data_IF_465702203005
#
_entry.id   IF_465702203005
#
_cell.length_a   1.000
_cell.length_b   1.000
_cell.length_c   1.000
_cell.angle_alpha   90.00
_cell.angle_beta   90.00
_cell.angle_gamma   90.00
#
_symmetry.space_group_name_H-M   'P 1'
#
loop_
_entity.id
_entity.type
_entity.pdbx_description
1 polymer ?
#
# COMPACT_ATOMS: atom_id res chain seq x y z
N UNK A 1 -15.97 -19.10 -3.98
CA UNK A 1 -15.26 -18.66 -2.35
C UNK A 1 -16.50 -17.98 -1.50
N UNK A 2 -16.84 -17.94 -0.37
CA UNK A 2 -17.95 -17.17 0.28
C UNK A 2 -17.37 -15.73 0.86
N UNK A 3 -18.01 -14.96 1.70
CA UNK A 3 -17.74 -13.92 2.40
C UNK A 3 -18.76 -14.14 2.98
N UNK A 4 -18.82 -13.51 4.25
CA UNK A 4 -19.50 -13.89 5.42
C UNK A 4 -19.75 -12.46 6.24
N UNK A 5 -21.05 -11.81 6.24
CA UNK A 5 -21.23 -10.65 6.70
C UNK A 5 -21.93 -10.84 8.17
N UNK A 6 -21.51 -10.10 9.05
CA UNK A 6 -22.11 -10.03 10.25
C UNK A 6 -21.81 -8.55 11.09
N UNK A 7 -23.32 -8.52 11.08
CA UNK A 7 -23.39 -6.51 11.60
C UNK A 7 -24.43 -6.23 13.01
N UNK A 8 -24.13 -5.29 13.36
CA UNK A 8 -25.39 -5.19 14.36
C UNK A 8 -26.12 -3.65 14.11
N UNK A 9 -25.67 -3.46 12.72
CA UNK A 9 -25.97 -2.33 11.80
C UNK A 9 -26.96 -2.64 10.72
N UNK A 10 -28.42 -2.23 10.68
CA UNK A 10 -29.86 -2.82 9.80
C UNK A 10 -29.68 -1.99 8.45
N UNK A 11 -29.20 -0.80 8.00
CA UNK A 11 -29.24 -0.08 6.88
C UNK A 11 -28.12 -0.44 6.89
N UNK A 12 -26.69 -0.98 7.61
CA UNK A 12 -25.32 -1.11 6.31
C UNK A 12 -25.60 -2.83 6.15
N UNK A 13 -26.30 -3.85 6.41
CA UNK A 13 -27.04 -4.78 6.32
C UNK A 13 -28.15 -5.02 4.85
N UNK A 14 -28.87 -4.50 4.86
CA UNK A 14 -29.76 -4.00 3.68
C UNK A 14 -28.83 -3.20 2.48
N UNK A 15 -28.01 -2.66 2.46
CA UNK A 15 -27.46 -1.85 1.73
C UNK A 15 -26.48 -2.91 0.87
N UNK A 16 -25.80 -3.73 1.81
CA UNK A 16 -25.03 -4.59 1.07
C UNK A 16 -25.70 -5.87 0.78
N UNK A 17 -26.73 -6.36 0.97
CA UNK A 17 -27.95 -7.16 0.55
C UNK A 17 -28.65 -6.90 -0.53
N UNK A 18 -28.40 -5.46 -0.85
CA UNK A 18 -28.87 -4.90 -2.11
C UNK A 18 -27.68 -4.32 -3.06
N UNK A 19 -26.49 -4.36 -3.10
CA UNK A 19 -25.85 -4.16 -4.03
C UNK A 19 -24.95 -5.36 -4.48
N UNK A 20 -25.21 -6.29 -3.51
CA UNK A 20 -24.90 -7.91 -3.92
C UNK A 20 -25.39 -8.61 -4.77
N UNK A 21 -27.11 -7.94 -4.61
CA UNK A 21 -28.03 -8.56 -5.36
C UNK A 21 -27.53 -7.49 -7.03
N UNK A 22 -27.78 -6.68 -6.72
CA UNK A 22 -27.01 -5.76 -8.24
C UNK A 22 -26.14 -5.96 -8.94
N UNK A 23 -25.20 -7.03 -8.24
CA UNK A 23 -24.61 -7.07 -8.66
C UNK A 23 -24.56 -8.58 -9.86
N UNK A 24 -25.52 -9.56 -9.20
CA UNK A 24 -25.44 -10.52 -9.73
C UNK A 24 -24.71 -11.76 -9.50
N UNK A 25 -23.51 -11.12 -8.94
CA UNK A 25 -22.59 -12.09 -9.17
C UNK A 25 -22.34 -13.22 -7.75
N UNK A 26 -23.23 -12.96 -6.59
CA UNK A 26 -23.72 -13.89 -5.72
C UNK A 26 -24.48 -14.36 -5.09
N UNK A 27 -24.88 -15.44 -4.70
CA UNK A 27 -25.93 -16.27 -4.03
C UNK A 27 -26.00 -15.90 -3.02
N UNK A 28 -27.13 -14.95 -2.22
CA UNK A 28 -27.20 -14.97 -1.07
C UNK A 28 -28.07 -15.83 -0.05
N UNK A 29 -27.60 -15.73 0.97
CA UNK A 29 -28.23 -16.62 2.35
C UNK A 29 -28.09 -15.71 3.80
N UNK A 30 -29.76 -15.52 4.04
CA UNK A 30 -29.85 -14.86 4.94
C UNK A 30 -29.96 -15.70 6.43
N UNK A 31 -29.31 -15.91 7.29
CA UNK A 31 -29.15 -16.75 7.93
C UNK A 31 -28.50 -16.03 9.89
N UNK A 32 -29.29 -17.23 10.56
CA UNK A 32 -28.39 -16.27 12.00
C UNK A 32 -26.96 -16.80 12.01
N UNK A 33 -26.16 -15.65 12.93
CA UNK A 33 -24.87 -15.19 12.89
C UNK A 33 -24.54 -16.32 13.87
N UNK A 34 -23.31 -17.30 12.96
CA UNK A 34 -22.88 -18.00 14.10
C UNK A 34 -22.60 -17.70 15.39
N UNK A 35 -22.58 -18.36 16.44
CA UNK A 35 -22.06 -17.94 17.67
C UNK A 35 -20.93 -17.56 17.98
N UNK A 36 -19.98 -17.79 17.24
CA UNK A 36 -18.54 -17.74 17.53
C UNK A 36 -18.31 -16.24 17.63
N UNK A 37 -19.09 -15.42 16.43
CA UNK A 37 -19.10 -13.95 15.95
C UNK A 37 -19.99 -12.99 17.34
N UNK A 38 -21.38 -13.73 18.02
CA UNK A 38 -21.60 -13.13 19.10
C UNK A 38 -20.86 -13.04 20.41
N UNK A 39 -19.40 -13.45 20.57
CA UNK A 39 -18.53 -13.52 21.88
C UNK A 39 -17.31 -12.46 21.89
N UNK A 40 -17.44 -11.60 20.73
CA UNK A 40 -16.29 -10.63 20.95
C UNK A 40 -17.21 -9.66 22.00
N UNK A 41 -16.67 -8.56 22.29
CA UNK A 41 -16.69 -7.66 23.47
C UNK A 41 -17.59 -6.53 22.66
N UNK A 42 -17.40 -6.33 21.35
CA UNK A 42 -18.95 -5.82 21.22
C UNK A 42 -20.02 -6.12 21.09
N UNK A 43 -20.26 -7.19 20.23
CA UNK A 43 -21.52 -8.38 20.63
C UNK A 43 -21.46 -8.70 21.42
N UNK A 44 -20.93 -8.92 22.76
CA UNK A 44 -21.43 -8.80 23.91
C UNK A 44 -22.12 -7.73 24.63
N UNK A 45 -21.62 -6.11 24.45
CA UNK A 45 -22.38 -4.99 24.95
C UNK A 45 -23.60 -4.59 23.82
N UNK A 46 -23.76 -5.27 22.39
CA UNK A 46 -24.49 -4.77 21.80
C UNK A 46 -25.86 -5.97 22.29
N UNK A 47 -25.81 -6.87 22.40
CA UNK A 47 -26.62 -7.93 22.87
C UNK A 47 -27.14 -7.54 24.25
N UNK A 48 -26.32 -6.88 25.28
CA UNK A 48 -27.19 -6.27 26.98
C UNK A 48 -27.55 -5.46 26.53
N UNK A 49 -27.42 -4.50 25.37
CA UNK A 49 -27.93 -3.16 24.84
C UNK A 49 -29.72 -3.76 23.58
N UNK A 50 -30.19 -5.09 23.78
CA UNK A 50 -31.08 -5.24 23.12
C UNK A 50 -30.80 -5.62 21.40
N UNK A 51 -29.85 -4.99 21.01
CA UNK A 51 -29.38 -4.82 19.62
C UNK A 51 -29.39 -6.21 18.94
N UNK A 52 -30.46 -6.18 17.84
CA UNK A 52 -30.29 -7.39 16.73
C UNK A 52 -28.98 -7.72 16.38
N UNK A 53 -28.70 -8.53 15.78
CA UNK A 53 -27.49 -8.97 14.87
C UNK A 53 -27.75 -9.49 13.01
N UNK A 54 -27.51 -9.35 12.69
CA UNK A 54 -27.74 -9.47 11.10
C UNK A 54 -26.35 -10.24 10.14
N UNK A 55 -26.96 -11.96 9.49
CA UNK A 55 -26.17 -12.23 9.10
C UNK A 55 -26.21 -12.87 7.52
N UNK A 56 -25.40 -12.80 6.89
CA UNK A 56 -25.73 -13.39 5.78
C UNK A 56 -24.75 -13.99 4.86
N UNK A 57 -24.36 -14.77 3.76
CA UNK A 57 -23.62 -15.60 3.48
C UNK A 57 -23.24 -15.63 1.97
N UNK A 58 -22.71 -14.48 1.34
CA UNK A 58 -22.30 -14.26 -0.14
C UNK A 58 -21.50 -15.40 -0.65
N UNK A 59 -22.50 -16.16 -1.54
CA UNK A 59 -22.04 -17.45 -2.06
C UNK A 59 -21.59 -16.52 -3.74
N UNK A 60 -20.24 -16.63 -3.84
CA UNK A 60 -19.73 -16.11 -5.19
C UNK A 60 -20.60 -17.22 -6.25
N UNK A 61 -20.99 -16.79 -7.25
CA UNK A 61 -21.62 -17.69 -8.24
C UNK A 61 -21.33 -17.25 -9.26
N UNK A 62 -20.32 -15.80 -10.12
CA UNK A 62 -19.79 -15.61 -11.63
C UNK A 62 -18.30 -14.49 -10.99
N UNK A 63 -18.09 -14.34 -12.01
CA UNK A 63 -16.95 -13.09 -12.35
C UNK A 63 -17.74 -11.93 -12.81
N UNK A 64 -17.30 -10.93 -12.54
CA UNK A 64 -17.59 -9.67 -13.13
C UNK A 64 -16.74 -9.54 -14.46
N UNK A 65 -17.19 -9.15 -15.18
CA UNK A 65 -16.92 -9.41 -17.16
C UNK A 65 -16.15 -7.96 -17.24
N UNK A 66 -16.18 -7.08 -16.27
CA UNK A 66 -15.17 -5.68 -16.01
C UNK A 66 -14.31 -5.27 -15.19
N UNK A 67 -13.63 -6.28 -14.48
CA UNK A 67 -13.30 -6.23 -12.89
C UNK A 67 -12.68 -5.10 -12.86
N UNK A 68 -12.71 -3.86 -11.72
CA UNK A 68 -11.63 -2.90 -11.79
C UNK A 68 -9.61 -3.67 -11.70
N UNK A 69 -9.17 -3.08 -12.22
CA UNK A 69 -8.31 -3.35 -12.83
C UNK A 69 -6.94 -3.73 -11.20
N UNK A 70 -6.37 -5.06 -10.98
CA UNK A 70 -5.80 -4.59 -9.84
C UNK A 70 -4.51 -3.96 -9.75
N UNK A 71 -4.23 -3.10 -8.84
CA UNK A 71 -3.04 -2.35 -8.89
C UNK A 71 -1.90 -3.19 -8.85
N UNK A 72 -1.19 -2.65 -9.86
CA UNK A 72 -0.04 -3.15 -10.29
C UNK A 72 1.02 -3.09 -9.55
N UNK A 73 1.86 -4.58 -9.48
CA UNK A 73 2.68 -4.74 -8.27
C UNK A 73 4.02 -4.47 -9.23
N UNK A 74 5.38 -4.27 -8.43
CA UNK A 74 6.67 -4.85 -9.27
C UNK A 74 7.52 -5.61 -7.85
N UNK A 75 8.10 -6.23 -8.56
CA UNK A 75 9.01 -6.95 -7.79
C UNK A 75 9.97 -6.45 -7.00
N UNK A 76 10.97 -5.58 -7.14
CA UNK A 76 11.84 -4.22 -6.57
C UNK A 76 11.64 -3.15 -6.87
N UNK A 77 12.22 -1.79 -6.52
CA UNK A 77 12.04 -0.64 -6.77
C UNK A 77 13.68 -0.32 -6.16
N UNK A 78 14.13 -0.55 -6.56
CA UNK A 78 16.12 0.16 -6.21
C UNK A 78 16.88 0.13 -7.27
N UNK A 79 18.26 0.92 -6.79
CA UNK A 79 19.19 1.16 -7.32
C UNK A 79 20.51 0.90 -7.04
N UNK A 80 21.97 0.39 -7.76
CA UNK A 80 23.04 0.25 -6.77
C UNK A 80 23.86 1.56 -7.13
N UNK A 81 24.49 2.20 -6.62
CA UNK A 81 25.39 2.89 -7.01
C UNK A 81 26.80 3.48 -6.67
N UNK A 82 27.75 3.41 -7.74
CA UNK A 82 28.85 3.76 -7.32
C UNK A 82 29.33 4.88 -6.65
N UNK A 83 30.40 5.06 -5.62
CA UNK A 83 30.59 6.31 -5.37
C UNK A 83 30.61 6.46 -3.23
N UNK A 84 30.92 7.26 -2.99
CA UNK A 84 30.42 7.51 -1.11
C UNK A 84 29.45 7.43 -0.64
N UNK A 85 28.93 7.63 0.38
CA UNK A 85 27.98 7.29 1.00
C UNK A 85 27.77 8.99 1.54
N UNK A 86 26.71 9.79 1.23
CA UNK A 86 26.77 10.79 1.53
C UNK A 86 26.25 11.04 2.98
N UNK A 87 27.55 12.13 3.94
CA UNK A 87 27.00 12.21 4.94
C UNK A 87 25.47 12.99 5.55
N UNK A 88 25.21 13.25 4.15
CA UNK A 88 23.70 13.87 4.95
C UNK A 88 22.83 14.43 3.23
N UNK A 89 21.49 14.16 3.19
CA UNK A 89 21.33 14.12 1.96
C UNK A 89 20.22 15.59 2.33
N UNK A 90 20.33 16.43 1.43
CA UNK A 90 19.96 17.67 1.44
C UNK A 90 18.34 18.15 1.13
N UNK A 91 17.64 16.87 1.49
CA UNK A 91 16.36 16.73 1.03
C UNK A 91 15.37 17.82 1.88
N UNK A 92 14.54 18.82 0.81
CA UNK A 92 13.66 19.21 1.59
C UNK A 92 12.43 18.88 1.82
N UNK A 93 11.31 18.60 2.43
CA UNK A 93 9.77 18.66 1.83
C UNK A 93 9.42 19.10 0.25
N UNK A 94 9.55 18.18 -0.06
CA UNK A 94 9.12 18.49 -2.15
C UNK A 94 8.67 17.65 -2.32
N UNK A 95 7.61 18.24 -3.27
CA UNK A 95 6.56 17.33 -4.06
C UNK A 95 7.25 16.82 -5.09
N UNK A 96 7.58 15.70 -5.60
CA UNK A 96 7.91 15.18 -6.71
C UNK A 96 6.59 14.54 -7.75
N UNK A 97 6.83 15.11 -9.10
CA UNK A 97 5.65 14.57 -10.15
C UNK A 97 5.93 13.43 -10.92
N UNK A 98 4.95 12.60 -10.83
CA UNK A 98 4.70 11.30 -11.38
C UNK A 98 3.62 11.30 -12.47
N UNK A 99 4.18 9.96 -13.07
CA UNK A 99 3.39 9.92 -14.26
C UNK A 99 1.80 9.96 -13.69
N UNK A 100 1.61 9.28 -12.82
CA UNK A 100 -0.20 9.50 -12.64
C UNK A 100 0.25 9.48 -10.79
N UNK A 101 0.29 10.38 -10.64
CA UNK A 101 0.04 11.13 -9.27
C UNK A 101 1.41 11.88 -8.36
N UNK A 102 1.52 11.95 -7.14
CA UNK A 102 2.76 12.53 -6.87
C UNK A 102 3.49 11.88 -5.55
N UNK A 103 4.53 11.84 -5.84
CA UNK A 103 5.49 11.65 -4.08
C UNK A 103 5.85 13.05 -3.46
N UNK A 104 6.16 12.58 -2.21
CA UNK A 104 6.77 13.81 -1.23
C UNK A 104 7.49 12.93 -0.43
N UNK A 105 8.83 13.52 -0.38
CA UNK A 105 9.50 13.04 0.61
C UNK A 105 9.57 14.08 1.22
N UNK A 106 9.60 13.54 2.67
CA UNK A 106 8.99 14.80 4.38
C UNK A 106 9.78 14.78 5.06
N UNK A 107 10.66 13.52 5.09
CA UNK A 107 11.55 13.93 6.40
C UNK A 107 12.95 13.05 5.93
N UNK A 108 13.95 13.54 6.30
CA UNK A 108 15.43 12.66 6.48
C UNK A 108 15.71 12.01 7.71
N UNK A 109 15.70 10.96 8.30
CA UNK A 109 16.28 10.21 9.55
C UNK A 109 17.73 9.49 9.19
N UNK A 110 18.70 9.87 9.91
CA UNK A 110 19.58 8.96 9.74
C UNK A 110 20.02 7.86 10.56
N UNK A 111 20.50 6.65 9.94
CA UNK A 111 20.61 5.28 10.88
C UNK A 111 21.92 5.23 10.77
N UNK A 112 22.41 3.69 11.30
CA UNK A 112 23.59 3.28 11.46
C UNK A 112 24.45 2.89 9.97
N UNK A 113 23.59 2.83 9.11
CA UNK A 113 23.83 1.89 8.08
C UNK A 113 23.50 2.95 6.63
N UNK A 114 23.10 4.21 6.52
CA UNK A 114 22.66 5.05 6.16
C UNK A 114 21.49 6.04 6.67
N UNK A 115 21.03 6.56 5.34
CA UNK A 115 19.79 7.56 5.68
C UNK A 115 18.17 6.64 5.41
N UNK A 116 17.25 7.05 5.57
CA UNK A 116 15.82 6.30 5.58
C UNK A 116 15.24 7.79 5.17
N UNK A 117 14.27 8.00 4.40
CA UNK A 117 13.71 9.28 3.59
C UNK A 117 11.98 9.03 3.64
N UNK A 118 11.51 9.67 4.62
CA UNK A 118 10.15 9.24 4.95
C UNK A 118 9.01 9.74 3.62
N UNK A 119 8.38 9.05 2.73
CA UNK A 119 8.35 9.34 1.12
C UNK A 119 6.78 9.31 1.49
N UNK A 120 5.79 9.95 0.82
CA UNK A 120 4.12 9.81 1.25
C UNK A 120 3.80 9.51 -0.69
N UNK A 121 4.00 8.38 -1.16
CA UNK A 121 3.11 7.90 -2.46
C UNK A 121 1.74 8.00 -2.55
N UNK A 122 0.98 9.55 -3.63
CA UNK A 122 0.10 9.66 -3.85
C UNK A 122 -0.72 8.89 -5.20
N UNK A 123 -1.00 7.80 -5.49
CA UNK A 123 -1.46 7.16 -6.84
C UNK A 123 -3.25 7.26 -6.38
N UNK A 124 -3.66 7.64 -7.99
CA UNK A 124 -5.33 7.40 -8.03
C UNK A 124 -5.95 6.79 -6.88
N UNK A 125 -5.73 5.02 -6.96
CA UNK A 125 -6.47 4.00 -6.29
C UNK A 125 -5.60 3.60 -4.61
N UNK A 126 -4.11 4.60 -4.49
CA UNK A 126 -3.88 4.09 -3.63
C UNK A 126 -3.22 5.27 -3.05
N UNK A 127 -2.90 5.75 -1.42
CA UNK A 127 -1.34 6.21 -0.84
C UNK A 127 -1.09 5.44 0.34
N UNK A 128 0.42 5.53 0.08
CA UNK A 128 0.81 5.40 1.00
C UNK A 128 2.39 6.04 1.48
N UNK A 129 2.01 5.78 3.16
CA UNK A 129 3.56 6.08 3.80
C UNK A 129 4.39 5.54 3.90
N UNK A 130 5.64 5.24 3.29
CA UNK A 130 6.88 4.69 3.46
C UNK A 130 7.75 5.22 3.72
N UNK A 131 8.97 3.98 3.91
CA UNK A 131 10.82 4.33 4.18
C UNK A 131 11.45 4.09 2.40
N UNK A 132 11.79 5.10 2.31
CA UNK A 132 13.04 5.05 1.22
C UNK A 132 14.72 4.67 1.49
N UNK A 133 15.61 4.26 1.73
CA UNK A 133 16.62 3.74 2.23
C UNK A 133 17.62 4.55 1.40
N UNK A 134 18.60 4.85 1.59
CA UNK A 134 19.81 5.04 1.18
C UNK A 134 20.80 4.48 1.99
N UNK A 135 21.52 3.64 1.66
CA UNK A 135 22.86 2.76 2.40
C UNK A 135 23.57 2.33 1.87
N UNK A 136 24.78 1.92 2.48
CA UNK A 136 26.14 0.98 1.81
C UNK A 136 26.02 -0.19 1.73
N UNK A 137 26.22 -0.92 0.71
CA UNK A 137 26.51 -2.05 0.03
C UNK A 137 27.69 -2.64 -0.57
N UNK A 138 27.87 -3.77 -0.54
CA UNK A 138 29.34 -4.46 -0.47
C UNK A 138 29.94 -3.20 -1.53
N UNK A 139 29.57 -3.04 -2.76
CA UNK A 139 30.68 -2.10 -4.19
C UNK A 139 30.11 -0.80 -4.13
N UNK A 140 29.52 -0.08 -3.18
CA UNK A 140 28.82 1.51 -3.70
C UNK A 140 27.97 1.67 -2.48
N UNK A 141 26.68 2.13 -2.86
CA UNK A 141 25.68 2.97 -2.29
C UNK A 141 24.20 2.41 -3.05
N UNK A 142 23.26 1.69 -1.67
CA UNK A 142 22.04 0.67 -2.41
C UNK A 142 21.17 2.38 -1.99
N UNK A 143 20.60 2.46 -3.02
CA UNK A 143 18.92 3.38 -3.19
C UNK A 143 17.56 3.05 -3.29
N UNK A 144 16.97 2.88 -2.48
CA UNK A 144 15.32 1.78 -2.21
C UNK A 144 14.44 1.89 -1.58
N UNK A 145 13.29 1.18 -1.49
CA UNK A 145 12.59 0.47 -0.66
C UNK A 145 12.87 0.30 0.17
N UNK A 146 12.10 0.79 1.77
CA UNK A 146 13.08 -0.06 3.05
C UNK A 146 12.00 -1.45 2.94
N UNK A 147 12.74 -2.35 3.18
CA UNK A 147 11.65 -3.69 3.51
C UNK A 147 10.78 -3.53 4.79
N UNK A 148 11.24 -2.41 5.44
CA UNK A 148 10.48 -2.50 6.84
C UNK A 148 9.02 -2.10 6.59
N UNK A 149 7.93 -2.39 6.83
CA UNK A 149 6.53 -2.24 6.63
C UNK A 149 5.90 -3.32 5.34
N UNK A 150 6.97 -3.63 5.03
CA UNK A 150 6.62 -4.05 3.64
C UNK A 150 5.70 -3.94 2.14
N UNK A 151 5.94 -2.40 1.94
CA UNK A 151 5.03 -1.50 1.37
C UNK A 151 4.52 -2.19 0.14
N UNK A 152 3.63 -1.72 -0.70
CA UNK A 152 3.25 -2.14 -2.43
C UNK A 152 3.84 -1.61 -2.72
N UNK A 153 4.98 -1.78 -3.79
CA UNK A 153 5.74 -1.61 -4.93
C UNK A 153 5.14 -1.21 -6.05
N UNK A 154 4.53 0.37 -6.11
CA UNK A 154 3.61 -0.04 -7.37
C UNK A 154 4.22 0.78 -8.22
N UNK A 155 3.77 1.69 -9.07
CA UNK A 155 4.26 2.48 -10.73
C UNK A 155 5.40 3.65 -9.66
N UNK A 156 4.12 4.39 -8.84
CA UNK A 156 4.90 5.27 -7.93
C UNK A 156 5.44 5.46 -7.34
N UNK A 157 5.77 4.07 -6.56
CA UNK A 157 6.63 4.09 -5.30
C UNK A 157 8.30 3.90 -6.28
N UNK A 158 8.59 3.15 -7.83
CA UNK A 158 9.55 3.19 -8.24
C UNK A 158 9.87 3.95 -8.94
N UNK A 159 8.86 5.12 -9.17
CA UNK A 159 8.88 6.47 -9.64
C UNK A 159 9.49 7.20 -8.57
N UNK A 160 9.63 7.12 -7.15
CA UNK A 160 9.69 8.18 -6.18
C UNK A 160 11.08 7.27 -5.98
N UNK A 161 11.38 6.11 -5.95
CA UNK A 161 13.04 5.67 -6.08
C UNK A 161 13.95 6.84 -6.66
N UNK A 162 13.50 5.90 -7.92
CA UNK A 162 13.87 6.65 -9.07
C UNK A 162 14.74 8.57 -9.19
N UNK A 163 13.40 9.03 -8.44
CA UNK A 163 13.55 10.61 -8.07
C UNK A 163 14.36 10.75 -7.01
N UNK A 164 14.50 9.87 -5.77
CA UNK A 164 15.47 9.53 -5.04
C UNK A 164 17.33 9.44 -5.44
N UNK A 165 17.39 8.50 -6.17
CA UNK A 165 18.19 8.01 -7.33
C UNK A 165 19.04 9.81 -8.05
N UNK A 166 17.60 10.09 -8.63
CA UNK A 166 18.21 11.54 -9.19
C UNK A 166 19.13 12.08 -8.39
N UNK A 167 18.37 12.42 -6.96
CA UNK A 167 18.64 13.30 -6.00
C UNK A 167 20.45 12.74 -5.57
N UNK A 168 20.52 11.74 -5.81
CA UNK A 168 21.82 11.30 -5.30
C UNK A 168 23.06 11.67 -6.45
N UNK A 169 22.83 11.54 -7.17
CA UNK A 169 23.52 12.02 -8.77
C UNK A 169 24.52 13.00 -8.58
N UNK A 170 23.70 14.41 -8.27
CA UNK A 170 24.88 15.67 -7.64
C UNK A 170 26.05 15.10 -6.90
N UNK A 171 25.22 14.59 -6.10
CA UNK A 171 26.30 14.34 -4.90
C UNK A 171 27.47 13.32 -4.98
N UNK A 172 27.54 12.75 -6.59
CA UNK A 172 28.33 12.28 -6.96
C UNK A 172 28.78 11.13 -6.44
N UNK A 173 27.47 10.46 -6.69
CA UNK A 173 27.21 8.54 -7.16
C UNK A 173 26.93 8.39 -8.75
N UNK A 174 27.66 7.37 -9.09
CA UNK A 174 27.38 7.15 -10.63
C UNK A 174 26.39 5.75 -10.63
N UNK A 175 25.15 5.57 -10.70
CA UNK A 175 24.05 4.95 -11.48
C UNK A 175 25.09 3.71 -11.80
N UNK A 176 24.81 2.36 -11.52
CA UNK A 176 26.02 0.88 -12.21
C UNK A 176 24.46 0.01 -12.42
N UNK A 177 23.56 0.06 -11.44
CA UNK A 177 22.36 -0.71 -11.69
C UNK A 177 21.12 -0.16 -11.53
N UNK A 178 20.20 0.11 -12.16
CA UNK A 178 18.60 0.20 -11.97
C UNK A 178 17.67 -0.87 -12.24
N UNK A 179 17.20 -0.61 -11.12
CA UNK A 179 15.82 -1.70 -10.95
C UNK A 179 14.54 -0.46 -10.58
N UNK A 180 14.79 0.75 -10.63
CA UNK A 180 13.57 1.70 -10.67
C UNK A 180 12.81 1.44 -11.94
N UNK A 181 13.31 0.91 -12.93
CA UNK A 181 12.81 0.76 -14.23
C UNK A 181 12.21 2.01 -15.15
N UNK A 182 12.95 3.15 -14.67
CA UNK A 182 12.73 4.48 -15.32
C UNK A 182 13.65 4.83 -16.45
N UNK A 183 14.95 3.88 -16.36
CA UNK A 183 16.00 3.86 -17.67
C UNK A 183 16.78 5.10 -17.09
N UNK A 184 16.94 5.27 -15.99
CA UNK A 184 18.02 6.74 -15.76
C UNK A 184 19.20 6.50 -16.77
N UNK A 185 19.81 7.37 -16.98
CA UNK A 185 20.86 7.76 -18.48
C UNK A 185 22.31 8.14 -17.71
#
# INVERSE_FOLDING_TARGET
>A
GALLLTTDHEEYFGFALEEAERTGLYRIEVRPPPETHLRTKYALKWEAAGRGFFHAVFTKVAEDPSPWPPIRRYPVAHALLEGDLPESLPLRKTPVPLREGVAVFLEVARGEEGAYVLTRVEEEDLVQELLLEVRRSGGGVYAGVSRFGSPLITDGVRQAVAALVRLLEPLGLRVVQDHTGEGLR
#
